data_IF_352063978666
#
_entry.id   IF_352063978666
#
_cell.length_a   1.000
_cell.length_b   1.000
_cell.length_c   1.000
_cell.angle_alpha   90.00
_cell.angle_beta   90.00
_cell.angle_gamma   90.00
#
_symmetry.space_group_name_H-M   'P 1'
#
loop_
_entity.id
_entity.type
_entity.pdbx_description
1 polymer ?
#
# COMPACT_ATOMS: atom_id res chain seq x y z
N UNK A 1 0.83 18.25 10.11
CA UNK A 1 1.38 17.54 8.53
C UNK A 1 1.82 15.83 8.95
N UNK A 2 1.35 15.34 8.12
CA UNK A 2 1.68 13.62 8.45
C UNK A 2 2.86 13.51 8.01
N UNK A 3 3.83 12.50 8.64
CA UNK A 3 4.77 12.50 8.50
C UNK A 3 4.89 10.61 8.09
N UNK A 4 4.75 10.59 6.66
CA UNK A 4 4.65 9.62 5.58
C UNK A 4 5.96 9.02 5.63
N UNK A 5 5.84 7.53 5.51
CA UNK A 5 7.52 6.92 5.40
C UNK A 5 6.84 5.64 4.05
N UNK A 6 7.43 5.00 3.83
CA UNK A 6 7.00 3.96 2.94
C UNK A 6 7.87 2.43 2.84
N UNK A 7 7.77 1.33 2.89
CA UNK A 7 7.99 0.23 2.88
C UNK A 7 7.69 -0.39 1.00
N UNK A 8 9.22 -0.45 0.81
CA UNK A 8 9.42 -0.70 -0.36
C UNK A 8 9.76 0.71 -1.80
N UNK A 9 10.32 0.74 -2.69
CA UNK A 9 10.96 1.12 -3.41
C UNK A 9 10.87 0.73 -4.92
N UNK A 10 9.12 0.24 -5.34
CA UNK A 10 9.13 0.17 -6.53
C UNK A 10 8.19 0.89 -6.79
N UNK A 11 7.84 0.69 -8.76
CA UNK A 11 7.58 2.29 -9.27
C UNK A 11 6.11 2.11 -8.29
N UNK A 12 4.81 1.56 -7.67
CA UNK A 12 3.35 1.34 -7.36
C UNK A 12 3.96 2.55 -6.34
N UNK A 13 5.11 2.49 -5.76
CA UNK A 13 5.59 3.52 -4.60
C UNK A 13 5.68 4.85 -5.23
N UNK A 14 6.38 4.90 -6.20
CA UNK A 14 6.34 6.34 -7.11
C UNK A 14 5.26 6.95 -7.32
N UNK A 15 4.09 6.05 -7.89
CA UNK A 15 3.08 6.28 -8.34
C UNK A 15 2.13 6.92 -7.37
N UNK A 16 2.18 6.00 -5.81
CA UNK A 16 1.26 6.97 -4.82
C UNK A 16 2.18 8.07 -4.11
N UNK A 17 3.61 7.98 -4.22
CA UNK A 17 4.28 9.70 -3.96
C UNK A 17 3.51 10.56 -5.10
N UNK A 18 3.37 10.73 -6.01
CA UNK A 18 3.28 11.63 -6.73
C UNK A 18 1.78 12.36 -5.95
N UNK A 19 0.58 11.72 -5.89
CA UNK A 19 -0.65 11.88 -5.64
C UNK A 19 -0.34 12.29 -4.13
N UNK A 20 0.68 12.09 -3.28
CA UNK A 20 0.76 12.22 -1.69
C UNK A 20 1.76 13.73 -2.28
N UNK A 21 2.15 13.98 -3.31
CA UNK A 21 2.98 15.41 -3.73
C UNK A 21 1.38 16.85 -3.66
N UNK A 22 0.74 15.82 -4.35
CA UNK A 22 -0.34 17.02 -4.60
C UNK A 22 -1.60 16.76 -3.78
N UNK A 23 -1.77 15.98 -3.06
CA UNK A 23 -2.87 16.16 -1.76
C UNK A 23 -1.85 17.20 -0.87
N UNK A 24 -1.08 17.51 -0.68
CA UNK A 24 -0.93 18.58 0.14
C UNK A 24 -0.87 17.94 1.74
N UNK A 25 0.03 18.33 3.10
CA UNK A 25 -0.45 18.63 4.14
C UNK A 25 0.49 17.04 4.92
N UNK A 26 0.99 16.61 3.77
CA UNK A 26 1.56 15.23 4.25
C UNK A 26 2.88 15.30 3.80
N UNK A 27 4.19 15.03 4.60
CA UNK A 27 5.76 15.14 4.48
C UNK A 27 6.07 13.71 4.06
N UNK A 28 6.79 13.46 3.12
CA UNK A 28 7.71 12.42 3.02
C UNK A 28 8.74 12.13 3.53
N UNK A 29 8.86 11.27 5.14
CA UNK A 29 9.71 11.29 5.50
C UNK A 29 11.03 10.43 5.32
N UNK A 30 10.69 8.94 4.86
CA UNK A 30 11.30 7.95 5.11
C UNK A 30 10.98 6.90 3.77
N UNK A 31 11.84 5.90 3.71
CA UNK A 31 11.74 4.64 2.91
C UNK A 31 12.68 3.60 3.60
N UNK A 32 12.20 2.27 3.80
CA UNK A 32 12.80 1.26 3.81
C UNK A 32 12.60 0.50 2.21
N UNK A 33 14.16 0.02 2.15
CA UNK A 33 14.79 -1.00 1.52
C UNK A 33 15.77 -1.90 1.85
N UNK A 34 15.57 -3.64 1.39
CA UNK A 34 16.49 -4.55 1.75
C UNK A 34 17.64 -3.97 1.60
N UNK A 35 17.92 -3.11 0.62
CA UNK A 35 19.10 -2.90 -0.43
C UNK A 35 19.43 -1.36 0.15
N UNK A 36 20.57 -0.97 0.72
CA UNK A 36 21.06 0.51 0.91
C UNK A 36 20.86 1.49 -0.22
N UNK A 37 21.59 1.03 -1.37
CA UNK A 37 22.38 1.96 -1.81
C UNK A 37 20.77 2.36 -2.59
N UNK A 38 19.81 1.43 -3.19
CA UNK A 38 18.70 1.62 -3.88
C UNK A 38 17.67 2.28 -2.70
N UNK A 39 17.48 2.25 -1.77
CA UNK A 39 17.34 3.06 -0.50
C UNK A 39 17.23 4.31 -0.90
N UNK A 40 18.98 4.44 -1.09
CA UNK A 40 19.03 6.18 -0.97
C UNK A 40 18.96 6.52 -2.60
N UNK A 41 18.83 6.07 -3.50
CA UNK A 41 18.56 6.37 -4.40
C UNK A 41 17.61 6.74 -4.78
N UNK A 42 16.41 5.94 -4.22
CA UNK A 42 14.62 6.20 -3.98
C UNK A 42 14.37 7.67 -3.16
N UNK A 43 15.44 7.44 -2.02
CA UNK A 43 15.10 8.41 -1.03
C UNK A 43 15.74 10.17 -1.64
N UNK A 44 16.71 9.67 -2.76
CA UNK A 44 17.18 11.42 -3.27
C UNK A 44 16.22 11.73 -4.50
N UNK A 45 15.64 10.73 -4.99
CA UNK A 45 14.44 10.98 -6.08
C UNK A 45 13.48 11.55 -5.57
N UNK A 46 12.56 11.32 -4.51
CA UNK A 46 11.40 11.49 -4.32
C UNK A 46 11.75 12.58 -2.97
N UNK A 47 12.51 12.67 -2.62
CA UNK A 47 12.71 13.37 -1.71
C UNK A 47 13.07 12.86 0.26
N UNK A 48 13.05 12.03 0.29
CA UNK A 48 12.94 11.17 2.05
C UNK A 48 14.22 11.43 2.23
N UNK A 49 13.99 11.74 3.77
CA UNK A 49 15.12 12.10 4.63
C UNK A 49 15.78 11.06 5.19
N UNK A 50 15.54 10.15 5.28
CA UNK A 50 15.67 9.05 5.92
C UNK A 50 15.65 7.56 5.71
N UNK A 51 16.60 6.46 5.47
CA UNK A 51 16.84 5.58 4.73
C UNK A 51 16.87 4.46 5.90
N UNK A 52 16.14 3.23 5.58
CA UNK A 52 15.92 2.24 6.94
C UNK A 52 16.33 0.91 5.83
N UNK A 53 17.15 -0.04 6.51
CA UNK A 53 17.34 -1.04 6.03
C UNK A 53 16.56 -2.51 7.00
N UNK A 54 16.06 -1.65 8.42
CA UNK A 54 15.73 -2.69 9.20
C UNK A 54 14.49 -2.05 9.64
N UNK A 55 12.99 -2.78 9.58
CA UNK A 55 11.69 -2.69 9.65
C UNK A 55 11.59 -1.60 11.27
N UNK A 56 11.92 -2.50 12.30
CA UNK A 56 11.99 -2.02 13.59
C UNK A 56 12.47 -1.00 14.06
N UNK A 57 13.85 -0.38 13.63
CA UNK A 57 14.17 0.95 13.75
C UNK A 57 13.49 1.57 13.03
N UNK A 58 12.45 1.33 11.43
CA UNK A 58 11.85 2.31 10.98
C UNK A 58 10.62 2.57 12.10
N UNK A 59 10.05 1.44 12.41
CA UNK A 59 8.64 1.75 13.52
C UNK A 59 8.64 2.30 14.57
N UNK A 60 10.32 2.21 15.48
CA UNK A 60 10.61 2.88 16.26
C UNK A 60 10.62 4.14 15.80
N UNK A 61 11.03 4.77 15.31
CA UNK A 61 10.90 6.49 14.96
C UNK A 61 9.98 7.50 14.89
N UNK A 62 10.01 7.89 16.23
CA UNK A 62 8.79 8.90 16.67
C UNK A 62 8.73 10.04 15.57
N UNK A 63 9.42 10.07 14.39
CA UNK A 63 9.29 11.22 13.36
C UNK A 63 8.27 10.31 12.12
N UNK A 64 7.92 9.56 12.14
CA UNK A 64 7.31 8.89 11.50
C UNK A 64 5.43 8.28 11.88
N UNK A 65 4.42 8.86 11.31
CA UNK A 65 3.13 8.67 11.80
C UNK A 65 2.36 7.99 11.23
N UNK A 66 2.51 7.59 9.93
CA UNK A 66 1.92 6.87 8.93
C UNK A 66 3.28 6.08 8.11
N UNK A 67 3.07 5.14 8.04
CA UNK A 67 3.49 4.08 6.92
C UNK A 67 2.80 3.37 5.63
N UNK A 68 2.99 3.72 4.25
CA UNK A 68 2.72 2.98 2.66
C UNK A 68 3.38 1.90 3.09
N UNK A 69 2.76 0.62 2.82
CA UNK A 69 3.22 -0.85 2.67
C UNK A 69 2.61 -1.02 1.27
N UNK A 70 4.09 -1.47 0.26
CA UNK A 70 4.58 -1.58 -1.20
C UNK A 70 5.58 -3.53 -1.08
N UNK A 71 5.01 -3.87 -0.48
CA UNK A 71 6.17 -4.98 -0.05
C UNK A 71 5.11 -6.25 -0.91
N UNK A 72 6.28 -7.75 -0.79
CA UNK A 72 5.51 -8.85 -1.60
C UNK A 72 4.03 -8.89 -0.51
N UNK A 73 2.82 -9.62 -1.06
CA UNK A 73 1.83 -9.65 0.13
C UNK A 73 1.92 -10.64 0.93
N UNK A 74 2.39 -11.50 0.73
CA UNK A 74 2.98 -12.29 1.92
C UNK A 74 3.30 -11.71 3.27
N UNK A 75 4.32 -10.60 3.01
CA UNK A 75 5.04 -9.94 4.15
C UNK A 75 3.85 -8.89 4.76
N UNK A 76 2.62 -8.44 4.21
CA UNK A 76 1.67 -7.28 4.74
C UNK A 76 1.43 -7.07 6.09
N UNK A 77 0.74 -8.84 6.67
CA UNK A 77 0.32 -8.86 7.67
C UNK A 77 1.51 -8.48 8.72
N UNK A 78 2.58 -8.93 8.58
CA UNK A 78 3.71 -9.01 9.91
C UNK A 78 3.83 -7.59 9.70
N UNK A 79 4.03 -6.88 8.72
CA UNK A 79 4.49 -5.63 8.37
C UNK A 79 3.85 -4.66 8.98
N UNK A 80 2.28 -4.74 8.36
CA UNK A 80 1.43 -3.98 9.06
C UNK A 80 0.98 -4.18 10.66
N UNK A 81 0.97 -5.64 10.99
CA UNK A 81 1.40 -5.23 12.98
C UNK A 81 2.53 -4.88 13.28
N UNK A 82 3.73 -4.57 12.66
CA UNK A 82 4.86 -4.72 13.65
C UNK A 82 4.45 -2.93 13.73
N UNK A 83 3.80 -2.07 12.25
CA UNK A 83 3.68 -0.41 12.73
C UNK A 83 2.72 -0.16 13.41
N UNK A 84 1.69 -0.55 13.68
CA UNK A 84 0.55 -0.66 14.52
C UNK A 84 0.58 -0.72 15.59
N UNK A 85 1.08 -2.04 16.04
CA UNK A 85 1.84 -2.15 17.35
C UNK A 85 2.61 -1.28 17.79
N UNK A 86 3.63 -0.56 17.20
CA UNK A 86 4.14 0.92 17.43
C UNK A 86 3.60 2.18 16.76
N UNK A 87 2.28 1.86 17.11
CA UNK A 87 1.26 3.34 17.09
C UNK A 87 1.11 4.07 15.63
N UNK A 88 1.72 3.46 14.67
CA UNK A 88 1.72 3.87 12.87
C UNK A 88 0.77 4.04 12.66
N UNK A 89 0.40 4.85 11.83
CA UNK A 89 -1.31 4.73 10.69
C UNK A 89 -0.45 3.65 9.78
N UNK A 90 -1.24 3.26 9.19
CA UNK A 90 -1.10 2.00 8.25
C UNK A 90 -1.77 2.22 6.81
N UNK A 91 -1.24 2.64 5.50
CA UNK A 91 -1.93 2.05 4.07
C UNK A 91 -0.99 0.73 4.02
N UNK A 92 -1.76 -0.02 3.85
CA UNK A 92 -1.36 -1.49 2.78
C UNK A 92 -2.13 -1.78 1.33
N UNK A 93 -0.90 -1.66 0.70
CA UNK A 93 -1.17 -2.03 -0.97
C UNK A 93 -2.32 -3.66 -0.88
N UNK A 94 -3.04 -3.97 -1.77
CA UNK A 94 -4.15 -4.91 -2.41
C UNK A 94 -2.93 -6.15 -2.81
N UNK A 95 -3.39 -7.14 -2.21
CA UNK A 95 -4.46 -7.59 -1.67
C UNK A 95 -3.71 -7.38 0.35
N UNK A 96 -4.41 -6.49 1.02
CA UNK A 96 -4.35 -6.23 2.21
C UNK A 96 -3.35 -6.64 3.36
N UNK A 97 -4.36 -8.36 3.44
CA UNK A 97 -3.83 -9.83 3.83
C UNK A 97 -4.05 -10.64 2.96
N UNK A 98 -3.63 -12.11 3.66
CA UNK A 98 -4.02 -13.08 2.74
C UNK A 98 -4.62 -14.29 3.23
N UNK A 99 -4.89 -13.57 4.82
CA UNK A 99 -6.18 -15.24 5.36
C UNK A 99 -6.45 -13.77 6.30
N UNK A 100 -8.55 -14.14 6.11
CA UNK A 100 -9.44 -13.40 6.35
C UNK A 100 -8.74 -12.93 7.97
N UNK A 101 -8.62 -13.93 8.80
CA UNK A 101 -7.99 -13.94 10.02
C UNK A 101 -7.30 -13.10 10.47
N UNK A 102 -5.91 -12.74 9.51
CA UNK A 102 -5.31 -12.16 9.68
C UNK A 102 -5.45 -10.41 9.57
N UNK A 103 -6.46 -10.34 8.78
CA UNK A 103 -7.25 -9.08 8.90
C UNK A 103 -7.91 -8.68 9.79
N UNK A 104 -8.66 -9.32 10.43
CA UNK A 104 -9.72 -9.39 11.72
C UNK A 104 -8.57 -8.81 13.02
N UNK A 105 -7.42 -9.49 13.14
CA UNK A 105 -6.66 -8.84 14.12
C UNK A 105 -5.83 -7.76 13.67
N UNK A 106 -5.98 -7.76 12.87
CA UNK A 106 -5.25 -5.99 12.61
C UNK A 106 -6.00 -4.85 12.63
N UNK A 107 -7.59 -5.82 11.93
CA UNK A 107 -8.40 -4.39 12.12
C UNK A 107 -8.37 -3.89 13.87
N UNK A 108 -8.95 -5.10 15.06
CA UNK A 108 -9.13 -5.06 15.96
C UNK A 108 -7.85 -4.10 16.67
N UNK A 109 -6.20 -4.12 16.65
CA UNK A 109 -5.34 -4.10 16.78
C UNK A 109 -6.03 -2.29 16.60
N UNK A 110 -5.93 -2.51 15.16
CA UNK A 110 -6.28 -0.93 14.93
C UNK A 110 -7.01 0.02 15.72
N UNK A 111 -8.27 -0.73 15.82
CA UNK A 111 -9.14 0.09 16.46
C UNK A 111 -8.77 0.26 18.30
N UNK A 112 -8.21 -0.77 19.15
CA UNK A 112 -7.62 -0.56 20.05
C UNK A 112 -6.34 0.98 20.48
N UNK A 113 -5.91 0.73 19.33
CA UNK A 113 -4.81 1.90 19.05
C UNK A 113 -5.41 3.18 18.70
N UNK A 114 -6.62 2.77 18.35
CA UNK A 114 -7.20 4.56 17.55
C UNK A 114 -6.52 4.93 16.05
N UNK A 115 -6.01 3.92 15.66
CA UNK A 115 -5.25 4.03 14.22
C UNK A 115 -6.11 3.79 13.20
N UNK A 116 -5.90 4.74 11.80
CA UNK A 116 -5.98 4.07 10.71
C UNK A 116 -5.34 3.13 10.15
N UNK A 117 -6.06 2.03 9.48
CA UNK A 117 -5.43 0.76 9.14
C UNK A 117 -6.25 0.48 7.93
N UNK A 118 -5.83 0.56 6.95
CA UNK A 118 -6.65 0.99 5.13
C UNK A 118 -5.79 0.47 4.28
N UNK A 119 -6.54 -0.28 3.39
CA UNK A 119 -5.85 -1.05 1.86
C UNK A 119 -5.95 0.11 0.90
N UNK A 120 -5.05 0.22 -0.01
CA UNK A 120 -4.83 0.87 -0.93
C UNK A 120 -5.78 0.44 -2.56
N UNK A 121 -6.83 0.50 -1.88
CA UNK A 121 -7.80 0.28 -3.34
C UNK A 121 -8.08 1.44 -3.86
N UNK A 122 -7.17 2.06 -5.28
CA UNK A 122 -7.22 3.20 -5.62
C UNK A 122 -8.81 3.48 -5.81
N UNK A 123 -9.36 2.10 -7.06
CA UNK A 123 -10.56 2.49 -8.08
C UNK A 123 -11.90 3.04 -6.83
N UNK A 124 -11.49 2.60 -5.65
CA UNK A 124 -12.78 3.07 -4.37
C UNK A 124 -12.53 4.58 -4.52
N UNK A 125 -11.39 5.03 -4.20
CA UNK A 125 -11.28 6.56 -4.31
C UNK A 125 -11.68 7.07 -5.43
N UNK A 126 -11.50 7.11 -6.93
CA UNK A 126 -11.91 7.39 -8.02
C UNK A 126 -12.93 8.32 -8.29
N UNK A 127 -13.36 9.37 -8.12
CA UNK A 127 -14.24 10.25 -8.21
C UNK A 127 -15.81 9.72 -9.64
N UNK A 128 -14.87 9.12 -10.49
CA UNK A 128 -15.73 7.87 -11.24
C UNK A 128 -16.86 7.11 -10.79
N UNK A 129 -16.26 6.50 -9.83
CA UNK A 129 -16.85 5.75 -8.52
C UNK A 129 -18.36 6.31 -8.50
N UNK A 130 -18.21 7.37 -8.00
CA UNK A 130 -19.15 8.44 -7.34
C UNK A 130 -20.53 8.42 -8.61
N UNK A 131 -19.91 8.50 -9.82
CA UNK A 131 -20.91 8.71 -11.12
C UNK A 131 -21.43 7.06 -11.57
N UNK A 132 -20.47 6.06 -11.30
CA UNK A 132 -20.90 4.57 -11.43
C UNK A 132 -22.01 4.15 -10.15
N UNK A 133 -21.96 4.76 -8.83
CA UNK A 133 -23.06 4.34 -7.78
C UNK A 133 -24.10 5.19 -8.26
N UNK A 134 -24.29 6.53 -8.58
CA UNK A 134 -25.67 7.35 -8.76
C UNK A 134 -26.14 6.86 -9.83
N UNK A 135 -25.23 6.14 -11.32
CA UNK A 135 -26.09 5.23 -12.23
C UNK A 135 -26.66 4.17 -11.73
N UNK A 136 -26.11 3.32 -11.01
CA UNK A 136 -26.36 2.10 -10.63
C UNK A 136 -27.98 1.93 -9.91
N UNK A 137 -27.53 3.09 -8.54
CA UNK A 137 -29.01 3.90 -7.98
C UNK A 137 -30.04 3.83 -8.87
N UNK A 138 -29.84 4.21 -10.45
CA UNK A 138 -31.05 4.74 -11.17
C UNK A 138 -31.48 3.57 -11.91
N UNK A 139 -30.57 2.69 -12.10
CA UNK A 139 -31.25 1.30 -12.64
C UNK A 139 -32.51 0.47 -12.11
N UNK A 140 -32.59 0.64 -10.44
CA UNK A 140 -32.92 -0.27 -9.88
C UNK A 140 -32.45 -1.35 -9.70
N UNK A 141 -33.41 -2.74 -9.34
CA UNK A 141 -33.27 -3.38 -9.11
C UNK A 141 -31.95 -3.94 -10.10
N UNK A 142 -30.61 -4.74 -9.36
CA UNK A 142 -29.58 -5.00 -10.39
C UNK A 142 -29.53 -6.99 -10.50
N UNK A 143 -30.32 -7.34 -11.53
CA UNK A 143 -30.11 -9.10 -11.39
C UNK A 143 -28.83 -9.52 -12.49
N UNK A 144 -28.24 -9.09 -12.96
CA UNK A 144 -27.26 -9.50 -13.63
C UNK A 144 -25.99 -8.09 -13.63
N UNK A 145 -24.63 -8.39 -13.31
CA UNK A 145 -23.73 -7.86 -13.74
C UNK A 145 -22.22 -8.08 -14.27
N UNK A 146 -21.73 -7.74 -15.76
CA UNK A 146 -20.56 -8.65 -15.82
C UNK A 146 -19.51 -7.51 -15.76
N UNK A 147 -18.54 -8.09 -15.50
CA UNK A 147 -17.62 -6.96 -15.10
C UNK A 147 -15.95 -8.14 -16.15
N UNK A 148 -15.44 -6.96 -17.00
CA UNK A 148 -14.27 -8.02 -17.60
C UNK A 148 -12.79 -7.02 -17.81
N UNK A 149 -11.59 -7.55 -17.32
CA UNK A 149 -10.62 -6.89 -17.31
C UNK A 149 -9.51 -7.80 -17.73
N UNK A 150 -9.77 -7.77 -19.14
CA UNK A 150 -8.92 -8.24 -20.27
C UNK A 150 -7.57 -7.65 -20.41
N UNK A 151 -6.56 -8.11 -20.05
CA UNK A 151 -5.28 -7.47 -19.97
C UNK A 151 -4.12 -8.32 -20.02
N UNK A 152 -3.06 -8.63 -20.70
CA UNK A 152 -1.73 -9.35 -20.74
C UNK A 152 -1.33 -9.20 -19.32
N UNK A 153 -0.38 -9.94 -18.76
CA UNK A 153 -0.17 -9.43 -17.10
C UNK A 153 1.58 -8.76 -17.63
N UNK A 154 2.02 -7.77 -17.35
CA UNK A 154 3.16 -7.26 -17.34
C UNK A 154 4.51 -8.59 -17.07
N UNK A 155 4.00 -9.78 -16.13
CA UNK A 155 4.69 -10.80 -15.45
C UNK A 155 4.20 -11.69 -16.88
N UNK A 156 3.33 -11.98 -17.83
CA UNK A 156 3.79 -12.98 -18.88
C UNK A 156 4.66 -13.37 -19.60
N UNK A 157 5.60 -12.41 -20.18
CA UNK A 157 7.05 -12.57 -20.28
C UNK A 157 8.09 -13.44 -19.13
N UNK A 158 7.85 -12.89 -18.09
CA UNK A 158 9.00 -13.99 -17.24
C UNK A 158 8.01 -15.28 -16.71
N UNK A 159 7.17 -15.32 -16.96
CA UNK A 159 6.08 -16.93 -16.55
C UNK A 159 6.74 -17.67 -17.66
N UNK A 160 7.27 -17.01 -19.16
CA UNK A 160 7.02 -17.87 -20.01
C UNK A 160 8.59 -18.47 -20.11
N UNK A 161 9.21 -17.30 -19.69
CA UNK A 161 10.99 -17.78 -19.53
C UNK A 161 11.07 -18.58 -18.08
N UNK A 162 10.22 -19.11 -17.77
CA UNK A 162 10.13 -19.98 -16.22
C UNK A 162 10.67 -19.25 -14.99
N UNK A 163 10.80 -18.14 -15.28
CA UNK A 163 11.85 -17.13 -14.43
C UNK A 163 10.45 -17.03 -12.74
N UNK A 164 9.39 -17.35 -13.30
CA UNK A 164 7.98 -17.18 -12.01
C UNK A 164 7.43 -18.65 -12.42
N UNK A 165 6.88 -18.90 -10.84
CA UNK A 165 6.04 -20.94 -10.93
C UNK A 165 4.51 -20.34 -11.41
N UNK A 166 4.11 -19.03 -11.42
CA UNK A 166 2.86 -18.70 -12.00
C UNK A 166 2.49 -16.89 -12.36
N UNK A 167 1.74 -16.78 -12.90
CA UNK A 167 1.30 -15.32 -13.19
C UNK A 167 0.72 -14.22 -12.21
N UNK A 168 0.31 -14.92 -10.96
CA UNK A 168 -0.32 -14.47 -9.87
C UNK A 168 1.13 -14.12 -8.35
N UNK A 169 1.69 -14.79 -8.78
CA UNK A 169 2.54 -14.09 -7.71
C UNK A 169 4.09 -13.37 -8.17
#
# INVERSE_FOLDING_TARGET
MIRLATVGTGWIVGEFLKGVREAGGICYTACYSRDQQRGEAFAEEWGAQKVYTDLAQMAADEEIDAVYIASPNRLHYEQSKLFLQHGKHVICEKPITVEPEELQELQELAQQKNLIYIEALIGVYLPQMKVLQGAVERLGPVHLARFDFSQYSSKYPAYLRGELPNIFN
#
